data_IF_622744188424
#
_entry.id   IF_622744188424
#
_cell.length_a   1.000
_cell.length_b   1.000
_cell.length_c   1.000
_cell.angle_alpha   90.00
_cell.angle_beta   90.00
_cell.angle_gamma   90.00
#
_symmetry.space_group_name_H-M   'P 1'
#
loop_
_entity.id
_entity.type
_entity.pdbx_description
1 polymer ?
#
# COMPACT_ATOMS: atom_id res chain seq x y z
N UNK A 1 -4.58 12.31 7.05
CA UNK A 1 -3.89 11.14 5.89
C UNK A 1 -2.59 10.86 7.02
N UNK A 2 -1.78 11.15 7.37
CA UNK A 2 -0.05 10.96 8.10
C UNK A 2 -0.94 9.36 8.73
N UNK A 3 -1.64 9.00 9.72
CA UNK A 3 -1.79 8.23 10.32
C UNK A 3 -2.37 6.81 9.46
N UNK A 4 -3.23 7.26 8.45
CA UNK A 4 -3.72 6.08 7.24
C UNK A 4 -2.51 5.82 6.21
N UNK A 5 -1.59 6.60 5.95
CA UNK A 5 -0.66 6.19 5.33
C UNK A 5 0.30 5.45 6.53
N UNK A 6 0.64 5.56 7.17
CA UNK A 6 1.75 5.16 8.12
C UNK A 6 0.95 3.85 8.48
N UNK A 7 -0.20 3.39 8.77
CA UNK A 7 -0.96 2.30 9.20
C UNK A 7 -0.76 1.50 7.75
N UNK A 8 -0.88 1.50 6.48
CA UNK A 8 -0.90 1.37 5.28
C UNK A 8 0.58 0.65 5.10
N UNK A 9 1.65 1.61 5.43
CA UNK A 9 3.09 1.32 5.25
C UNK A 9 3.27 0.28 6.27
N UNK A 10 2.74 0.38 7.62
CA UNK A 10 2.99 -1.07 8.62
C UNK A 10 2.65 -2.21 8.18
N UNK A 11 1.68 -2.22 7.74
CA UNK A 11 0.63 -3.09 6.91
C UNK A 11 1.68 -4.11 5.57
N UNK A 12 2.22 -3.44 5.04
CA UNK A 12 3.00 -3.75 4.05
C UNK A 12 3.77 -4.30 4.35
N UNK A 13 4.74 -3.83 5.44
CA UNK A 13 6.02 -4.68 6.11
C UNK A 13 5.58 -5.59 6.96
N UNK A 14 4.37 -5.63 7.67
CA UNK A 14 4.01 -6.80 8.58
C UNK A 14 4.10 -7.87 7.17
N UNK A 15 2.92 -7.99 6.33
CA UNK A 15 2.99 -8.39 5.25
C UNK A 15 3.97 -9.39 4.86
N UNK A 16 5.19 -8.55 4.34
CA UNK A 16 6.55 -8.80 3.83
C UNK A 16 7.19 -10.36 4.40
N UNK A 17 7.29 -9.20 5.93
CA UNK A 17 7.91 -10.14 6.85
C UNK A 17 7.19 -11.30 7.11
N UNK A 18 5.97 -11.57 7.40
CA UNK A 18 4.77 -13.17 7.43
C UNK A 18 5.62 -13.85 6.43
N UNK A 19 5.51 -13.07 5.20
CA UNK A 19 5.89 -13.85 4.22
C UNK A 19 7.67 -14.41 3.77
N UNK A 20 8.44 -13.91 4.17
CA UNK A 20 10.05 -14.45 4.57
C UNK A 20 10.45 -14.99 5.42
N UNK A 21 11.78 -16.14 5.30
CA UNK A 21 12.30 -16.20 6.62
C UNK A 21 13.59 -15.58 7.10
N UNK A 22 13.59 -14.71 6.24
CA UNK A 22 15.06 -13.68 6.30
C UNK A 22 14.48 -12.17 6.37
N UNK A 23 14.97 -11.57 7.21
CA UNK A 23 14.50 -10.00 7.56
C UNK A 23 15.27 -9.13 6.51
N UNK A 24 16.48 -9.79 5.84
CA UNK A 24 17.05 -9.03 5.00
C UNK A 24 15.86 -9.04 3.48
N UNK A 25 15.76 -10.06 3.46
CA UNK A 25 14.78 -10.20 2.05
C UNK A 25 13.05 -9.99 2.39
N UNK A 26 12.98 -9.84 3.74
CA UNK A 26 11.86 -9.42 4.00
C UNK A 26 12.06 -7.39 3.91
N UNK A 27 12.62 -6.70 4.29
CA UNK A 27 12.98 -5.73 3.94
C UNK A 27 13.39 -5.32 2.77
N UNK A 28 13.74 -6.01 1.90
CA UNK A 28 13.75 -5.70 0.33
C UNK A 28 12.60 -5.28 -0.33
N UNK A 29 11.10 -6.58 -0.19
CA UNK A 29 10.30 -6.70 -0.74
C UNK A 29 9.22 -5.75 -0.19
N UNK A 30 9.43 -5.43 1.70
CA UNK A 30 8.18 -4.40 1.59
C UNK A 30 8.72 -2.91 1.64
N UNK A 31 10.09 -2.52 1.58
CA UNK A 31 10.43 -1.06 0.81
C UNK A 31 10.17 -1.32 -0.73
N UNK A 32 10.08 -2.43 -1.64
CA UNK A 32 9.99 -2.71 -2.88
C UNK A 32 8.96 -2.18 -3.38
N UNK A 33 7.60 -2.79 -2.01
CA UNK A 33 6.66 -2.62 -2.77
C UNK A 33 6.07 -1.23 -2.45
N UNK A 34 6.47 -0.40 -1.52
CA UNK A 34 6.32 0.75 -1.14
C UNK A 34 6.44 1.79 -1.89
N UNK A 35 7.87 1.63 -2.59
CA UNK A 35 8.79 2.32 -3.79
C UNK A 35 7.49 2.35 -4.85
N UNK A 36 6.95 1.27 -5.04
CA UNK A 36 6.31 1.04 -6.62
C UNK A 36 4.61 2.00 -6.07
N UNK A 37 4.23 1.45 -5.16
CA UNK A 37 2.54 2.24 -4.75
C UNK A 37 2.70 4.01 -4.96
N UNK A 38 4.17 4.39 -3.93
CA UNK A 38 4.29 5.68 -3.68
C UNK A 38 4.89 6.11 -4.94
N UNK A 39 5.15 5.90 -5.52
CA UNK A 39 5.56 6.79 -7.14
C UNK A 39 5.09 6.23 -8.67
N UNK A 40 3.44 5.24 -8.32
CA UNK A 40 3.11 4.22 -9.38
C UNK A 40 2.35 5.50 -10.21
N UNK A 41 2.19 7.23 -9.35
CA UNK A 41 1.94 8.15 -9.99
C UNK A 41 2.61 8.84 -11.12
N UNK A 42 3.64 8.76 -11.03
CA UNK A 42 4.80 9.37 -11.63
C UNK A 42 5.01 8.53 -13.49
N UNK A 43 4.76 7.35 -13.11
CA UNK A 43 4.35 6.67 -14.48
C UNK A 43 2.53 6.78 -14.93
N UNK A 44 1.62 6.88 -14.18
CA UNK A 44 0.37 7.07 -14.73
C UNK A 44 0.35 8.98 -15.28
N UNK A 45 1.26 9.98 -14.64
CA UNK A 45 1.48 11.31 -15.39
C UNK A 45 2.30 11.32 -16.79
N UNK A 46 2.66 9.78 -17.26
CA UNK A 46 3.37 9.49 -18.82
C UNK A 46 2.03 8.58 -19.83
N UNK A 47 0.66 8.77 -19.35
CA UNK A 47 0.07 7.84 -19.64
C UNK A 47 -1.47 8.82 -20.04
N UNK A 48 -2.17 8.47 -20.65
CA UNK A 48 -3.27 8.79 -21.31
C UNK A 48 -4.25 8.41 -21.36
N UNK A 49 -5.86 8.88 -20.92
CA UNK A 49 -7.14 8.10 -20.78
C UNK A 49 -7.14 7.04 -19.65
N UNK A 50 -7.71 5.99 -19.78
CA UNK A 50 -8.13 5.35 -19.01
C UNK A 50 -6.98 4.21 -18.32
N UNK A 51 -5.58 4.29 -18.22
CA UNK A 51 -4.38 3.80 -18.00
C UNK A 51 -4.65 4.88 -16.36
N UNK A 52 -4.39 5.68 -16.78
CA UNK A 52 -3.80 6.98 -15.98
C UNK A 52 -4.68 7.55 -14.64
N UNK A 53 -6.28 6.97 -14.89
CA UNK A 53 -7.14 6.93 -14.38
C UNK A 53 -7.28 5.73 -13.17
N UNK A 54 -6.74 4.66 -13.70
CA UNK A 54 -6.64 3.13 -12.94
C UNK A 54 -5.14 3.35 -11.98
N UNK A 55 -4.05 3.97 -12.68
CA UNK A 55 -3.17 3.96 -12.11
C UNK A 55 -3.15 5.21 -10.37
N UNK A 56 -3.77 6.32 -11.16
CA UNK A 56 -4.48 7.00 -9.82
C UNK A 56 -5.05 6.54 -8.54
N UNK A 57 -6.10 6.06 -9.26
CA UNK A 57 -7.04 5.35 -8.04
C UNK A 57 -6.09 3.57 -7.35
N UNK A 58 -4.77 3.76 -7.72
CA UNK A 58 -3.77 3.13 -6.84
C UNK A 58 -2.92 3.17 -6.43
N UNK A 59 -2.99 4.98 -6.66
CA UNK A 59 -1.63 5.74 -6.01
C UNK A 59 -1.87 6.42 -4.84
N UNK A 60 -0.75 5.49 -4.13
CA UNK A 60 -0.87 6.34 -2.78
C UNK A 60 -0.36 7.79 -2.16
N UNK A 61 0.18 8.27 -3.60
CA UNK A 61 0.64 9.62 -3.33
C UNK A 61 -0.66 10.22 -3.70
N UNK A 62 -1.38 10.02 -4.68
CA UNK A 62 -2.27 10.59 -5.05
C UNK A 62 -3.33 11.08 -4.06
N UNK A 63 -4.03 10.27 -3.58
CA UNK A 63 -4.78 10.28 -2.43
C UNK A 63 -4.04 10.78 -1.03
N UNK A 64 -3.10 11.19 -0.90
CA UNK A 64 -1.99 11.34 0.05
C UNK A 64 -2.61 13.32 0.23
N UNK A 65 -1.87 13.46 -1.82
CA UNK A 65 -1.71 14.70 -1.53
C UNK A 65 -3.30 15.65 -1.22
N UNK A 66 -4.41 15.03 -1.70
CA UNK A 66 -5.44 15.93 -1.18
C UNK A 66 -5.22 15.86 0.56
N UNK A 67 -5.36 14.62 1.04
CA UNK A 67 -4.53 15.44 2.76
C UNK A 67 -3.76 15.97 3.29
N UNK A 68 -3.02 16.42 2.21
CA UNK A 68 -1.99 17.21 2.45
C UNK A 68 -2.16 18.60 2.51
N UNK A 69 -3.40 19.01 1.37
CA UNK A 69 -3.70 20.23 0.67
C UNK A 69 -5.08 20.46 2.58
N UNK A 70 -5.06 20.18 3.01
CA UNK A 70 -5.92 20.02 4.06
C UNK A 70 -7.46 19.29 4.02
N UNK A 71 -7.80 18.09 2.80
CA UNK A 71 -9.16 17.60 2.31
C UNK A 71 -9.14 16.72 2.83
N UNK A 72 -10.23 16.79 3.26
CA UNK A 72 -10.92 15.17 4.17
C UNK A 72 -11.65 14.69 3.08
N UNK A 73 -11.94 13.94 2.05
CA UNK A 73 -12.61 13.43 1.38
C UNK A 73 -12.79 11.85 2.18
N UNK A 74 -13.76 11.40 2.36
CA UNK A 74 -14.28 9.76 2.62
C UNK A 74 -13.61 8.92 1.66
N UNK A 75 -13.66 9.14 0.23
CA UNK A 75 -13.31 8.22 -0.78
C UNK A 75 -11.42 7.80 -0.19
N UNK A 76 -10.75 8.59 0.12
CA UNK A 76 -9.52 8.51 0.38
C UNK A 76 -9.18 7.51 1.56
N UNK A 77 -9.96 7.90 2.52
CA UNK A 77 -10.49 7.21 3.61
C UNK A 77 -10.50 5.50 3.73
N UNK A 78 -11.34 5.96 2.87
CA UNK A 78 -12.04 4.14 2.42
C UNK A 78 -10.91 3.29 1.99
N UNK A 79 -9.68 4.58 0.75
CA UNK A 79 -9.08 4.04 0.03
C UNK A 79 -7.72 3.03 1.06
N UNK A 80 -7.26 4.10 2.13
CA UNK A 80 -6.35 3.91 2.97
C UNK A 80 -6.71 2.44 3.87
N UNK A 81 -7.90 2.24 4.28
CA UNK A 81 -8.53 1.38 5.37
C UNK A 81 -8.67 0.11 4.33
N UNK A 82 -9.23 0.12 2.83
CA UNK A 82 -9.08 -1.08 2.49
C UNK A 82 -7.89 -1.56 2.12
N UNK A 83 -6.72 -0.94 1.84
CA UNK A 83 -5.46 -1.15 1.53
C UNK A 83 -4.97 -1.85 2.97
N UNK A 84 -5.18 -1.59 3.86
CA UNK A 84 -4.42 -1.56 5.28
C UNK A 84 -5.08 -2.98 5.53
N UNK A 85 -6.34 -3.18 4.80
CA UNK A 85 -6.95 -4.87 5.60
C UNK A 85 -6.55 -5.48 4.84
N UNK A 86 -6.58 -5.47 3.42
CA UNK A 86 -6.00 -6.51 2.27
C UNK A 86 -4.43 -6.84 3.02
N UNK A 87 -3.30 -6.07 3.05
CA UNK A 87 -2.47 -6.37 3.47
C UNK A 87 -2.19 -7.22 4.82
N UNK A 88 -3.23 -7.12 5.86
CA UNK A 88 -3.19 -7.66 7.35
C UNK A 88 -4.22 -8.86 6.88
N UNK A 89 -5.13 -9.16 6.24
CA UNK A 89 -5.98 -10.50 5.69
C UNK A 89 -4.44 -11.37 4.63
N UNK A 90 -3.64 -10.48 4.26
CA UNK A 90 -2.70 -11.62 3.36
C UNK A 90 -1.50 -12.14 4.44
N UNK A 91 -1.54 -10.71 5.56
CA UNK A 91 -0.27 -11.47 6.34
C UNK A 91 -1.10 -12.61 8.06
N UNK A 92 -2.14 -12.65 7.86
CA UNK A 92 -3.35 -13.66 8.88
C UNK A 92 -2.81 -14.96 7.98
N UNK A 93 -3.26 -14.85 6.77
CA UNK A 93 -3.11 -16.04 5.53
C UNK A 93 -2.09 -16.87 5.39
N UNK A 94 -0.96 -16.06 5.69
CA UNK A 94 0.43 -16.50 5.51
C UNK A 94 1.02 -16.94 6.95
N UNK A 95 0.02 -16.28 8.00
CA UNK A 95 0.67 -17.09 9.05
C UNK A 95 0.00 -18.51 9.29
N UNK A 96 -1.09 -18.27 9.13
CA UNK A 96 -2.24 -19.37 9.21
C UNK A 96 -1.43 -20.62 8.49
N UNK A 97 -1.30 -20.79 6.46
CA UNK A 97 -0.83 -21.79 6.14
C UNK A 97 0.90 -21.99 7.31
N UNK A 98 1.96 -21.04 7.71
CA UNK A 98 2.60 -21.56 8.08
C UNK A 98 2.33 -22.70 9.69
N UNK A 99 1.56 -22.16 10.22
CA UNK A 99 0.58 -23.17 11.32
C UNK A 99 0.63 -24.17 10.74
N UNK A 100 0.30 -24.75 9.87
CA UNK A 100 -0.34 -25.77 9.57
C UNK A 100 0.46 -26.90 8.18
N UNK A 101 1.97 -26.23 8.26
CA UNK A 101 2.80 -27.12 8.04
C UNK A 101 3.67 -27.81 8.71
#
# INVERSE_FOLDING_TARGET
GLILYGAAALAIGIMASSLSGNQIVAAVVGIGILLMLSNVDRIGALLDGVAADVISGISMNAHFADFSRGVLDSSHVVYFVSLVAVFLFITVRSLETRRWR
#
